data_IF_505869743877
#
_entry.id   IF_505869743877
#
_cell.length_a   1.000
_cell.length_b   1.000
_cell.length_c   1.000
_cell.angle_alpha   90.00
_cell.angle_beta   90.00
_cell.angle_gamma   90.00
#
_symmetry.space_group_name_H-M   'P 1'
#
loop_
_entity.id
_entity.type
_entity.pdbx_description
1 polymer ?
#
# COMPACT_ATOMS: atom_id res chain seq x y z
N UNK A 1 0.97 -5.52 18.86
CA UNK A 1 2.21 -5.51 19.20
C UNK A 1 2.99 -4.44 18.03
N UNK A 2 3.71 -3.79 18.39
CA UNK A 2 4.62 -2.84 17.11
C UNK A 2 5.68 -3.87 16.69
N UNK A 3 5.11 -4.25 15.43
CA UNK A 3 6.17 -4.98 14.50
C UNK A 3 7.80 -4.05 14.29
N UNK A 4 8.75 -4.22 14.04
CA UNK A 4 10.02 -4.45 14.13
C UNK A 4 10.31 -3.83 13.09
N UNK A 5 9.57 -3.26 11.97
CA UNK A 5 9.43 -2.76 10.67
C UNK A 5 8.53 -1.49 10.62
N UNK A 6 7.75 -1.06 11.89
CA UNK A 6 6.67 0.23 11.78
C UNK A 6 7.16 1.19 11.75
N UNK A 7 8.68 1.77 12.26
CA UNK A 7 9.03 2.95 12.65
C UNK A 7 9.59 3.06 10.57
N UNK A 8 10.47 2.49 10.19
CA UNK A 8 10.51 2.60 9.06
C UNK A 8 9.64 2.60 7.76
N UNK A 9 8.43 1.92 8.07
CA UNK A 9 7.59 1.85 7.51
C UNK A 9 6.76 3.71 7.53
N UNK A 10 6.76 4.05 8.74
CA UNK A 10 5.82 5.34 9.13
C UNK A 10 6.59 6.62 7.93
N UNK A 11 8.28 6.17 9.06
CA UNK A 11 8.69 7.74 7.67
C UNK A 11 8.65 7.30 6.34
N UNK A 12 8.86 6.30 5.98
CA UNK A 12 8.56 6.40 4.08
C UNK A 12 7.24 6.23 4.01
N UNK A 13 6.00 6.25 4.30
CA UNK A 13 4.68 6.86 4.15
C UNK A 13 4.95 8.22 4.53
N UNK A 14 5.51 9.01 5.11
CA UNK A 14 5.42 10.35 5.50
C UNK A 14 6.03 11.19 4.35
N UNK A 15 7.42 10.04 3.62
CA UNK A 15 7.65 10.53 2.27
C UNK A 15 6.62 10.48 1.36
N UNK A 16 5.95 9.66 1.33
CA UNK A 16 5.69 8.81 -0.48
C UNK A 16 4.24 9.54 0.11
N UNK A 17 3.54 10.33 0.72
CA UNK A 17 2.66 11.15 1.28
C UNK A 17 3.01 12.15 0.57
N UNK A 18 4.23 13.05 1.02
CA UNK A 18 4.75 14.64 0.50
C UNK A 18 4.86 14.38 -1.15
N UNK A 19 5.23 13.76 -1.13
CA UNK A 19 5.72 13.50 -2.63
C UNK A 19 4.42 13.41 -3.67
N UNK A 20 3.09 12.57 -3.09
CA UNK A 20 2.20 12.68 -3.81
C UNK A 20 1.56 13.79 -3.53
N UNK A 21 1.70 14.46 -2.85
CA UNK A 21 0.92 16.23 -2.38
C UNK A 21 1.18 16.96 -3.27
N UNK A 22 2.81 16.89 -3.46
CA UNK A 22 3.81 17.57 -4.36
C UNK A 22 3.42 17.47 -5.71
N UNK A 23 3.06 15.97 -6.25
CA UNK A 23 2.59 15.93 -7.41
C UNK A 23 0.59 15.88 -7.41
N UNK A 24 0.03 15.82 -6.59
CA UNK A 24 -1.51 15.93 -7.20
C UNK A 24 -2.21 17.22 -6.39
N UNK A 25 -1.14 17.96 -5.34
CA UNK A 25 -2.28 18.47 -4.56
C UNK A 25 -3.34 18.36 -3.79
N UNK A 26 -4.21 18.99 -4.55
CA UNK A 26 -5.68 19.22 -3.82
C UNK A 26 -6.19 18.06 -3.79
N UNK A 27 -5.87 16.93 -4.95
CA UNK A 27 -6.73 15.61 -5.54
C UNK A 27 -6.27 14.66 -3.79
N UNK A 28 -5.28 15.24 -2.90
CA UNK A 28 -5.38 14.37 -1.92
C UNK A 28 -5.37 15.16 -0.56
N UNK A 29 -6.13 14.94 0.24
CA UNK A 29 -6.72 15.49 1.46
C UNK A 29 -6.27 14.86 2.82
N UNK A 30 -6.28 13.75 2.72
CA UNK A 30 -5.64 12.74 3.79
C UNK A 30 -5.18 11.28 3.39
N UNK A 31 -4.30 10.80 4.22
CA UNK A 31 -3.88 9.48 3.86
C UNK A 31 -3.98 8.39 4.64
N UNK A 32 -4.68 7.40 4.55
CA UNK A 32 -4.70 5.86 5.41
C UNK A 32 -3.74 4.88 4.74
N UNK A 33 -3.25 3.89 5.80
CA UNK A 33 -2.36 3.11 5.88
C UNK A 33 -2.97 1.70 6.28
N UNK A 34 -3.17 0.78 5.20
CA UNK A 34 -3.91 -0.55 5.46
C UNK A 34 -2.52 -1.59 6.24
N UNK A 35 -2.99 -1.33 7.77
CA UNK A 35 -1.93 -1.98 8.76
C UNK A 35 -2.58 -3.78 9.06
N UNK A 36 -3.82 -4.21 8.13
CA UNK A 36 -3.96 -5.51 8.29
C UNK A 36 -3.04 -6.33 8.22
N UNK A 37 -2.76 -7.66 8.51
CA UNK A 37 -2.14 -8.75 8.62
C UNK A 37 -2.03 -9.52 6.95
N UNK A 38 -3.42 -9.73 6.58
CA UNK A 38 -3.16 -10.52 5.10
C UNK A 38 -2.70 -9.31 3.82
N UNK A 39 -2.87 -9.99 2.97
CA UNK A 39 -1.76 -9.04 2.06
C UNK A 39 -3.58 -8.93 1.15
N UNK A 40 -3.18 -7.84 0.57
CA UNK A 40 -4.58 -7.37 0.12
C UNK A 40 -5.04 -8.03 -1.59
N UNK A 41 -3.27 -8.47 -1.98
CA UNK A 41 -3.88 -9.13 -3.16
C UNK A 41 -4.05 -10.70 -2.75
N UNK A 42 -3.69 -11.34 -2.14
CA UNK A 42 -3.94 -12.75 -2.17
C UNK A 42 -4.77 -13.77 -0.85
N UNK A 43 -4.74 -12.88 0.57
CA UNK A 43 -5.33 -12.76 1.68
C UNK A 43 -3.51 -13.23 2.30
N UNK A 44 -2.49 -14.08 2.17
CA UNK A 44 -1.15 -14.68 2.73
C UNK A 44 -1.05 -13.61 3.79
N UNK A 45 -0.25 -14.29 4.52
CA UNK A 45 0.37 -13.21 5.77
C UNK A 45 1.17 -12.07 4.92
N UNK A 46 1.88 -11.10 5.06
CA UNK A 46 2.71 -10.24 4.52
C UNK A 46 3.54 -10.68 5.23
N UNK A 47 4.61 -10.91 4.33
CA UNK A 47 6.33 -11.12 4.82
C UNK A 47 7.48 -10.23 3.90
N UNK A 48 8.61 -10.34 3.90
CA UNK A 48 9.77 -9.71 3.65
C UNK A 48 10.00 -10.51 2.18
N UNK A 49 10.59 -9.85 1.00
CA UNK A 49 10.67 -10.16 0.04
C UNK A 49 12.59 -9.76 -0.06
N UNK A 50 12.97 -10.06 -1.15
CA UNK A 50 14.90 -10.09 -1.47
C UNK A 50 14.30 -8.55 -2.32
N UNK A 51 15.47 -7.58 -2.21
CA UNK A 51 15.18 -6.66 -3.33
C UNK A 51 16.58 -6.13 -3.38
N UNK A 52 17.70 -6.55 -4.24
CA UNK A 52 18.65 -5.97 -4.46
C UNK A 52 19.69 -6.50 -3.52
N UNK A 53 19.30 -8.02 -3.18
CA UNK A 53 20.17 -8.58 -1.96
C UNK A 53 19.61 -8.48 -0.68
N UNK A 54 18.77 -7.61 -0.73
CA UNK A 54 18.70 -7.23 0.70
C UNK A 54 16.98 -7.54 1.05
N UNK A 55 16.76 -7.38 2.65
CA UNK A 55 15.19 -7.70 3.05
C UNK A 55 14.68 -6.76 2.81
N UNK A 56 13.25 -6.45 2.13
CA UNK A 56 12.60 -5.56 1.93
C UNK A 56 10.81 -5.80 2.33
N UNK A 57 10.20 -4.63 3.00
CA UNK A 57 8.92 -5.02 2.68
C UNK A 57 8.07 -4.40 1.54
N UNK A 58 7.11 -4.82 0.40
CA UNK A 58 6.67 -3.91 -0.53
C UNK A 58 6.09 -3.00 -0.19
N UNK A 59 6.08 -1.75 -0.16
CA UNK A 59 5.13 -0.87 0.74
C UNK A 59 4.52 -0.08 -0.89
N UNK A 60 3.41 0.23 -1.12
CA UNK A 60 2.76 0.52 -2.38
C UNK A 60 1.55 1.37 -1.61
N UNK A 61 1.19 2.09 -2.32
CA UNK A 61 0.46 3.11 -2.52
C UNK A 61 -0.30 3.52 -3.52
N UNK A 62 -1.80 3.95 -3.47
CA UNK A 62 -2.62 4.51 -4.56
C UNK A 62 -3.45 5.57 -4.31
N UNK A 63 -4.07 6.33 -5.07
CA UNK A 63 -5.22 7.15 -4.84
C UNK A 63 -6.29 6.84 -4.59
N UNK A 64 -7.02 7.00 -3.59
CA UNK A 64 -8.61 6.98 -3.49
C UNK A 64 -9.03 8.34 -3.93
N UNK A 65 -9.29 8.44 -5.26
CA UNK A 65 -9.96 9.91 -5.63
C UNK A 65 -10.99 10.43 -5.20
N UNK A 66 -12.35 9.90 -5.19
CA UNK A 66 -13.43 9.86 -4.42
C UNK A 66 -13.80 10.07 -3.25
N UNK A 67 -12.86 9.79 -2.42
CA UNK A 67 -12.49 10.36 -1.18
C UNK A 67 -11.23 11.14 -0.92
N UNK A 68 -10.61 11.86 -2.03
CA UNK A 68 -9.31 12.16 -1.61
C UNK A 68 -8.07 11.67 -0.80
N UNK A 69 -8.40 10.46 -0.46
CA UNK A 69 -7.53 9.46 0.31
C UNK A 69 -5.86 8.92 -0.23
N UNK A 70 -5.00 9.04 -0.06
CA UNK A 70 -4.12 8.01 -0.01
C UNK A 70 -3.98 6.95 0.70
N UNK A 71 -3.92 5.51 -0.09
CA UNK A 71 -4.11 4.67 0.90
C UNK A 71 -3.04 3.50 0.46
N UNK A 72 -2.09 3.72 1.47
CA UNK A 72 -0.43 3.11 1.41
C UNK A 72 -1.04 1.54 1.95
N UNK A 73 -0.59 0.39 1.38
CA UNK A 73 -0.34 -0.89 2.36
C UNK A 73 0.91 -1.90 1.73
N UNK A 74 0.79 -2.82 2.44
CA UNK A 74 1.92 -3.80 1.95
C UNK A 74 1.35 -5.06 1.49
N UNK A 75 2.11 -5.85 0.79
CA UNK A 75 2.08 -6.77 0.08
C UNK A 75 2.75 -8.00 0.27
N UNK A 76 2.46 -9.13 0.09
CA UNK A 76 3.23 -10.53 0.54
C UNK A 76 4.42 -10.48 -0.53
N UNK A 77 5.73 -10.97 -0.23
CA UNK A 77 6.76 -11.49 -1.16
C UNK A 77 6.39 -11.67 -2.20
N UNK A 78 5.49 -12.36 -2.67
CA UNK A 78 4.58 -13.43 -3.69
C UNK A 78 4.02 -12.37 -5.12
N UNK A 79 3.31 -11.47 -3.97
CA UNK A 79 2.41 -10.13 -4.67
C UNK A 79 3.27 -9.27 -5.51
N UNK A 80 4.11 -8.53 -4.19
CA UNK A 80 5.40 -8.11 -4.65
C UNK A 80 5.99 -8.06 -5.81
N UNK A 81 6.55 -8.76 -5.41
CA UNK A 81 7.43 -9.44 -6.71
C UNK A 81 6.60 -9.81 -8.20
N UNK A 82 5.41 -9.76 -8.40
CA UNK A 82 4.85 -9.69 -9.83
C UNK A 82 4.26 -8.01 -9.46
N UNK A 83 3.87 -7.49 -8.78
CA UNK A 83 3.99 -5.96 -9.04
C UNK A 83 4.89 -5.02 -9.68
N UNK A 84 6.54 -5.47 -8.67
CA UNK A 84 7.45 -4.79 -9.18
C UNK A 84 8.08 -5.10 -10.80
N UNK A 85 7.60 -6.58 -11.28
CA UNK A 85 8.23 -6.95 -12.49
C UNK A 85 7.39 -6.27 -13.68
N UNK A 86 6.08 -5.96 -13.61
CA UNK A 86 5.09 -5.92 -14.29
C UNK A 86 5.28 -4.41 -14.59
N UNK A 87 4.81 -4.34 -16.28
CA UNK A 87 5.13 -2.95 -16.42
C UNK A 87 4.20 -2.40 -16.96
N UNK A 88 3.04 -2.93 -16.44
CA UNK A 88 1.80 -2.10 -16.42
C UNK A 88 0.90 -2.25 -15.77
N UNK A 89 -0.38 -2.14 -15.47
CA UNK A 89 -1.33 -2.59 -14.66
C UNK A 89 -1.88 -3.80 -14.80
N UNK A 90 -2.11 -4.59 -13.95
CA UNK A 90 -2.21 -6.05 -14.55
C UNK A 90 -3.77 -5.92 -13.39
N UNK A 91 -4.17 -7.99 -13.96
CA UNK A 91 -5.67 -7.84 -13.27
C UNK A 91 -5.20 -8.17 -11.54
N UNK A 92 -4.43 -8.19 -10.86
CA UNK A 92 -3.57 -8.34 -9.47
C UNK A 92 -3.53 -7.06 -9.07
N UNK A 93 -2.94 -5.73 -9.85
CA UNK A 93 -3.75 -4.41 -9.24
C UNK A 93 -4.75 -4.09 -9.43
N UNK A 94 -5.89 -4.54 -10.02
CA UNK A 94 -7.06 -3.88 -10.10
C UNK A 94 -7.83 -4.65 -8.92
N UNK A 95 -7.30 -6.03 -8.65
CA UNK A 95 -7.48 -6.62 -7.42
C UNK A 95 -7.28 -6.20 -5.87
N UNK A 96 -6.19 -5.68 -5.94
CA UNK A 96 -5.29 -5.06 -4.61
C UNK A 96 -6.00 -3.50 -4.61
N UNK A 97 -6.96 -3.03 -5.76
CA UNK A 97 -7.39 -1.52 -5.37
C UNK A 97 -8.51 -1.73 -5.10
N UNK A 98 -9.14 -2.63 -5.70
CA UNK A 98 -10.91 -3.39 -5.52
C UNK A 98 -10.65 -3.67 -3.62
N UNK A 99 -10.23 -4.70 -3.45
CA UNK A 99 -9.65 -4.76 -1.70
C UNK A 99 -9.33 -3.93 -1.07
N UNK A 100 -9.06 -3.21 -1.17
CA UNK A 100 -8.62 -2.31 -0.43
C UNK A 100 -9.79 -0.48 -0.24
N UNK A 101 -10.06 -0.37 -1.04
CA UNK A 101 -11.61 0.50 -1.15
C UNK A 101 -12.55 -0.17 -0.63
N UNK A 102 -12.75 -1.33 -0.57
CA UNK A 102 -13.58 -2.16 0.62
C UNK A 102 -13.20 -2.05 1.81
N UNK A 103 -11.79 -2.03 2.04
CA UNK A 103 -11.61 -2.08 3.34
C UNK A 103 -11.65 -0.41 3.59
N UNK A 104 -10.88 0.45 3.03
CA UNK A 104 -11.67 2.22 3.48
C UNK A 104 -12.57 2.36 3.31
N UNK A 105 -13.72 1.60 2.83
CA UNK A 105 -14.97 2.46 2.70
C UNK A 105 -15.57 1.49 4.26
N UNK A 106 -15.21 0.24 4.35
CA UNK A 106 -15.69 -0.23 5.77
C UNK A 106 -15.24 0.80 7.02
N UNK A 107 -13.97 0.87 6.93
CA UNK A 107 -13.13 1.78 8.24
C UNK A 107 -14.08 3.36 8.31
N UNK A 108 -14.54 3.94 7.50
CA UNK A 108 -14.64 4.99 7.55
C UNK A 108 -16.39 4.70 8.26
N UNK A 109 -16.84 3.24 7.70
CA UNK A 109 -18.39 3.19 8.41
C UNK A 109 -18.54 2.79 9.59
N UNK A 110 -17.76 3.11 10.52
CA UNK A 110 -17.49 3.47 11.70
C UNK A 110 -17.77 4.39 12.76
#
# INVERSE_FOLDING_TARGET
>A
MPKSYDKEVAETLDLIFRQAQMQFGSAIKSRWFHDGDGCPGCGREINVMKYKKKDALSLNAFIFREHGVLIAYLLCSKCGNKVIRATSETPLHAEIEKNLKAAFVKHLGH
#
